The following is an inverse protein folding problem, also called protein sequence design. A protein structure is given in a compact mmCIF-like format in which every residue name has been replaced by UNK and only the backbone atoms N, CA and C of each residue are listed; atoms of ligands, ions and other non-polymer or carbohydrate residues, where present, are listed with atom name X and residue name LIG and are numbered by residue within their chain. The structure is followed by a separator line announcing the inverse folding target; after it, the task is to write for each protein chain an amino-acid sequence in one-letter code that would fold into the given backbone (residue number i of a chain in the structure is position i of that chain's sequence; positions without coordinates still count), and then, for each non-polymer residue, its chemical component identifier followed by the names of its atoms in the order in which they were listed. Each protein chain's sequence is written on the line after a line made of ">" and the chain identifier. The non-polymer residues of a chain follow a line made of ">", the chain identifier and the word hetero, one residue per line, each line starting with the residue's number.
data_IF_895098589948
#
_entry.id   IF_895098589948
#
_cell.length_a   1.000
_cell.length_b   1.000
_cell.length_c   1.000
_cell.angle_alpha   90.00
_cell.angle_beta   90.00
_cell.angle_gamma   90.00
#
_symmetry.space_group_name_H-M   'P 1'
#
loop_
_entity.id
_entity.type
_entity.pdbx_description
1 polymer ?
#
# COMPACT_ATOMS: atom_id res chain seq x y z
N UNK A 1 -7.44 -13.32 -2.31
CA UNK A 1 -6.77 -11.96 -1.72
C UNK A 1 -5.45 -13.09 -0.67
N UNK A 2 -5.34 -13.71 -0.06
CA UNK A 2 -4.32 -13.99 0.59
C UNK A 2 -3.26 -15.13 0.18
N UNK A 3 -3.65 -15.78 -0.95
CA UNK A 3 -2.87 -16.61 -1.64
C UNK A 3 -2.18 -15.58 -2.68
N UNK A 4 -2.86 -14.60 -3.87
CA UNK A 4 -2.15 -13.93 -4.53
C UNK A 4 -1.11 -12.55 -3.56
N UNK A 5 -1.41 -12.54 -2.40
CA UNK A 5 -0.44 -11.31 -1.57
C UNK A 5 0.96 -12.62 -1.24
N UNK A 6 0.52 -13.87 -1.09
CA UNK A 6 1.81 -14.79 -0.86
C UNK A 6 2.67 -15.48 -1.51
N UNK A 7 2.03 -15.35 -3.17
CA UNK A 7 3.06 -15.71 -4.27
C UNK A 7 3.89 -14.38 -4.42
N UNK A 8 3.25 -13.13 -4.36
CA UNK A 8 4.36 -11.91 -4.72
C UNK A 8 5.02 -11.48 -3.72
N UNK A 9 4.61 -11.89 -2.39
CA UNK A 9 5.70 -11.77 -1.65
C UNK A 9 7.08 -12.82 -1.17
N UNK A 10 6.65 -14.23 -2.08
CA UNK A 10 7.92 -14.94 -2.09
C UNK A 10 8.95 -14.47 -3.66
N UNK A 11 8.18 -13.89 -4.67
CA UNK A 11 8.40 -13.41 -5.76
C UNK A 11 9.39 -12.15 -5.61
N UNK A 12 9.04 -11.21 -4.56
CA UNK A 12 10.13 -9.50 -3.78
C UNK A 12 10.90 -10.69 -3.87
N UNK A 13 10.85 -11.60 -2.68
CA UNK A 13 12.09 -12.00 -1.81
C UNK A 13 13.33 -12.64 -2.88
N UNK A 14 12.55 -13.33 -3.69
CA UNK A 14 13.41 -14.21 -4.48
C UNK A 14 14.37 -13.41 -5.73
N UNK A 15 13.67 -11.95 -5.76
CA UNK A 15 14.03 -10.79 -6.81
C UNK A 15 15.24 -10.12 -5.95
N UNK A 16 15.01 -9.85 -4.59
CA UNK A 16 15.91 -9.13 -3.99
C UNK A 16 17.14 -10.37 -3.77
N UNK A 17 16.89 -10.85 -3.81
CA UNK A 17 18.49 -12.57 -3.36
C UNK A 17 18.66 -12.30 -4.76
N UNK A 18 18.52 -12.34 -5.57
CA UNK A 18 19.11 -12.21 -7.13
C UNK A 18 19.88 -11.30 -7.92
N UNK A 19 19.03 -10.01 -7.60
CA UNK A 19 19.48 -8.53 -7.87
C UNK A 19 20.59 -8.20 -7.09
N UNK A 20 20.15 -8.06 -5.73
CA UNK A 20 21.01 -7.15 -4.69
C UNK A 20 22.60 -7.65 -5.24
N UNK A 21 23.00 -8.91 -5.23
CA UNK A 21 24.29 -8.87 -5.34
C UNK A 21 25.30 -8.38 -6.93
N UNK A 22 24.17 -8.45 -7.87
CA UNK A 22 24.35 -7.82 -9.17
C UNK A 22 24.91 -6.37 -9.22
N UNK A 23 23.44 -5.54 -8.65
CA UNK A 23 23.50 -4.40 -8.13
C UNK A 23 24.73 -3.87 -7.13
N UNK A 24 25.11 -4.47 -6.17
CA UNK A 24 26.89 -4.64 -5.61
C UNK A 24 27.36 -4.77 -6.52
N UNK A 25 27.90 -5.71 -7.33
CA UNK A 25 29.47 -5.37 -8.33
C UNK A 25 28.83 -4.48 -9.15
N UNK A 26 27.90 -4.01 -9.74
CA UNK A 26 27.65 -3.27 -10.51
C UNK A 26 28.05 -1.31 -9.67
N UNK A 27 28.05 -1.70 -8.86
CA UNK A 27 28.11 -0.02 -7.71
C UNK A 27 29.78 0.14 -7.30
N UNK A 28 30.71 -0.94 -7.68
CA UNK A 28 31.77 -0.95 -7.29
C UNK A 28 32.76 0.19 -8.23
N UNK A 29 33.24 1.03 -7.94
CA UNK A 29 34.12 2.28 -8.72
C UNK A 29 33.31 3.22 -9.65
N UNK A 30 31.69 3.38 -9.18
CA UNK A 30 31.37 4.41 -9.45
C UNK A 30 30.87 5.78 -8.29
N UNK A 31 30.74 6.56 -8.50
CA UNK A 31 30.68 7.66 -8.20
C UNK A 31 29.62 7.92 -7.78
N UNK A 32 28.69 7.95 -6.34
CA UNK A 32 27.36 7.86 -6.69
C UNK A 32 27.09 9.02 -6.06
N UNK A 33 25.47 9.93 -6.31
CA UNK A 33 25.23 11.23 -5.80
C UNK A 33 25.40 10.80 -4.55
N UNK A 34 25.34 11.62 -3.43
CA UNK A 34 25.63 11.86 -1.49
C UNK A 34 26.61 10.49 -0.74
N UNK A 35 26.90 9.58 -1.87
CA UNK A 35 27.71 8.69 -1.17
C UNK A 35 29.09 8.48 -1.27
N UNK A 36 29.10 9.57 -2.65
CA UNK A 36 30.90 9.49 -3.22
C UNK A 36 31.10 7.80 -4.45
N UNK A 37 32.61 7.56 -3.40
CA UNK A 37 33.25 6.38 -4.03
C UNK A 37 33.32 5.08 -3.23
N UNK A 38 31.38 5.30 -2.34
CA UNK A 38 31.09 3.97 -1.77
C UNK A 38 30.82 3.23 -2.10
N UNK A 39 31.64 1.72 -2.29
CA UNK A 39 30.88 0.57 -2.91
C UNK A 39 29.59 0.21 -2.99
N UNK A 40 28.65 0.51 -1.79
CA UNK A 40 27.73 -0.02 -1.19
C UNK A 40 26.74 1.18 -1.50
N UNK A 41 27.13 2.34 -2.41
CA UNK A 41 26.36 3.44 -2.51
C UNK A 41 24.95 3.31 -3.03
N UNK A 42 25.18 2.38 -4.25
CA UNK A 42 24.02 1.98 -5.12
C UNK A 42 22.73 1.02 -4.19
N UNK A 43 23.06 0.36 -3.54
CA UNK A 43 22.26 -0.89 -2.60
C UNK A 43 22.12 -0.09 -1.46
N UNK A 44 22.82 0.78 -0.87
CA UNK A 44 22.40 1.69 0.46
C UNK A 44 21.01 2.98 -0.05
N UNK A 45 21.19 3.62 -1.35
CA UNK A 45 20.45 4.42 -2.10
C UNK A 45 18.97 3.93 -2.51
N UNK A 46 19.47 2.29 -2.69
CA UNK A 46 17.75 2.01 -2.92
C UNK A 46 17.31 1.70 -2.28
N UNK A 47 17.98 0.79 -0.90
CA UNK A 47 17.53 1.10 0.44
C UNK A 47 16.59 2.19 1.10
N UNK A 48 17.66 3.37 1.32
CA UNK A 48 17.02 4.57 1.70
C UNK A 48 15.90 4.80 1.13
N UNK A 49 16.17 4.77 -0.41
CA UNK A 49 14.99 5.34 -1.19
C UNK A 49 13.28 4.75 -0.68
N UNK A 50 13.54 3.98 -0.80
CA UNK A 50 12.50 2.58 -0.91
C UNK A 50 11.68 3.10 0.86
N UNK A 51 12.64 2.68 2.25
CA UNK A 51 12.87 3.12 3.19
C UNK A 51 12.10 4.61 3.67
N UNK A 52 12.08 5.62 2.76
CA UNK A 52 11.61 6.47 2.71
C UNK A 52 10.33 6.81 2.20
N UNK A 53 10.61 6.33 1.26
CA UNK A 53 8.93 6.14 0.47
C UNK A 53 7.93 5.25 1.33
N UNK A 54 8.34 3.89 1.52
CA UNK A 54 7.67 3.44 2.67
C UNK A 54 7.05 3.85 3.95
N UNK A 55 7.74 4.84 4.39
CA UNK A 55 7.25 5.76 5.45
C UNK A 55 6.91 7.12 5.39
N UNK A 56 6.76 7.58 3.65
CA UNK A 56 5.94 8.09 3.45
C UNK A 56 4.33 8.31 2.99
N UNK A 57 4.41 7.05 2.52
CA UNK A 57 2.74 6.13 2.11
C UNK A 57 2.17 5.55 3.49
N UNK A 58 2.89 5.31 4.31
CA UNK A 58 2.07 4.45 5.96
C UNK A 58 1.63 6.15 6.37
N UNK A 59 2.68 7.55 5.99
CA UNK A 59 1.96 8.53 6.82
C UNK A 59 0.50 8.93 5.80
N UNK A 60 1.13 9.04 4.78
CA UNK A 60 0.00 9.49 3.67
C UNK A 60 -1.61 8.72 3.96
N UNK A 61 -1.51 7.58 4.28
CA UNK A 61 -2.37 6.59 4.44
C UNK A 61 -3.06 6.73 6.03
N UNK A 62 -2.38 7.04 6.85
CA UNK A 62 -2.72 7.45 8.21
C UNK A 62 -3.42 8.74 7.91
N UNK A 63 -2.94 10.04 7.29
CA UNK A 63 -2.99 11.21 6.94
C UNK A 63 -5.08 11.25 6.73
N UNK A 64 -5.49 10.18 5.61
CA UNK A 64 -6.29 10.22 5.00
C UNK A 64 -6.95 8.78 5.56
N UNK A 65 -6.43 8.49 6.97
CA UNK A 65 -7.79 7.58 7.55
C UNK A 65 -8.61 6.41 7.14
N UNK A 66 -7.84 6.22 5.64
CA UNK A 66 -8.20 5.27 4.79
C UNK A 66 -8.38 3.41 5.11
N UNK A 67 -7.65 3.20 6.45
CA UNK A 67 -8.96 1.96 7.16
C UNK A 67 -9.79 2.52 7.86
N UNK A 68 -10.15 3.39 8.54
CA UNK A 68 -11.17 3.81 9.25
C UNK A 68 -12.22 4.39 8.05
N UNK A 69 -12.22 4.90 6.88
CA UNK A 69 -13.35 5.07 6.04
C UNK A 69 -13.92 3.72 5.21
N UNK A 70 -12.76 2.52 4.61
CA UNK A 70 -12.75 1.40 4.92
C UNK A 70 -13.91 0.47 5.77
N UNK A 71 -13.96 0.83 6.57
CA UNK A 71 -14.32 0.24 7.72
C UNK A 71 -15.80 0.57 7.86
N UNK A 72 -16.11 2.09 7.85
CA UNK A 72 -17.47 2.86 8.16
C UNK A 72 -18.43 2.70 6.45
N UNK A 73 -17.24 2.28 5.74
CA UNK A 73 -18.27 2.06 3.99
C UNK A 73 -18.87 0.73 4.23
N UNK A 74 -18.12 -0.20 4.97
CA UNK A 74 -18.52 -1.82 4.89
C UNK A 74 -19.59 -1.78 6.05
N UNK A 75 -19.48 -0.92 6.64
CA UNK A 75 -20.57 -1.15 8.20
C UNK A 75 -21.89 -0.44 7.77
N UNK A 76 -21.48 0.61 7.05
CA UNK A 76 -23.16 1.28 6.46
C UNK A 76 -23.56 0.44 5.34
N UNK A 77 -22.48 -0.19 4.27
CA UNK A 77 -23.46 -1.69 3.11
C UNK A 77 -24.39 -2.51 3.87
N UNK A 78 -23.60 -2.91 5.14
CA UNK A 78 -24.27 -3.69 5.87
C UNK A 78 -25.30 -3.13 6.27
N UNK A 79 -25.54 -2.59 7.06
CA UNK A 79 -26.67 -1.76 7.65
C UNK A 79 -27.69 -1.76 6.57
N UNK A 80 -27.63 -1.31 5.48
CA UNK A 80 -28.07 -0.96 4.36
C UNK A 80 -28.69 -2.42 4.11
N UNK A 81 -27.93 -3.35 3.63
CA UNK A 81 -28.48 -4.49 3.32
C UNK A 81 -29.25 -5.28 3.97
N UNK A 82 -28.89 -5.56 5.42
CA UNK A 82 -30.07 -5.72 6.28
C UNK A 82 -31.38 -5.02 6.62
N UNK A 83 -31.42 -3.60 5.88
CA UNK A 83 -32.82 -3.11 6.19
C UNK A 83 -33.38 -2.93 5.15
N UNK A 84 -32.61 -3.68 4.01
CA UNK A 84 -33.69 -3.90 2.87
C UNK A 84 -34.32 -5.32 2.73
N UNK A 85 -33.33 -5.72 3.46
CA UNK A 85 -34.09 -7.60 3.77
C UNK A 85 -35.48 -7.41 4.99
N UNK A 86 -34.76 -6.54 5.64
CA UNK A 86 -36.47 -6.53 6.64
C UNK A 86 -37.55 -5.64 6.35
N UNK A 87 -37.28 -4.91 5.13
CA UNK A 87 -38.41 -3.72 4.71
C UNK A 87 -38.91 -5.11 3.71
N UNK A 88 -38.51 -6.27 2.70
CA UNK A 88 -39.01 -6.61 1.77
C UNK A 88 -40.08 -8.09 2.62
N UNK A 89 -39.56 -7.72 3.76
CA UNK A 89 -40.57 -8.48 4.81
C UNK A 89 -41.44 -7.76 5.35
N UNK A 90 -41.62 -6.67 5.88
CA UNK A 90 -42.14 -6.02 6.06
C UNK A 90 -42.80 -4.74 5.73
N UNK A 91 -43.72 -4.66 4.53
CA UNK A 91 -44.46 -3.02 4.34
C UNK A 91 -44.51 -1.99 5.02
N UNK A 92 -44.63 -2.48 6.16
CA UNK A 92 -44.77 -0.81 7.39
C UNK A 92 -43.59 -0.47 7.54
N UNK A 93 -42.42 -0.93 6.90
CA UNK A 93 -41.00 0.02 7.37
C UNK A 93 -41.38 1.26 6.69
N UNK A 94 -40.78 2.37 6.82
CA UNK A 94 -41.34 3.42 6.46
C UNK A 94 -39.77 3.50 5.53
N UNK A 95 -40.48 4.34 3.99
CA UNK A 95 -39.30 4.38 2.70
C UNK A 95 -38.28 5.33 3.50
N UNK A 96 -38.83 6.60 4.66
CA UNK A 96 -37.76 7.73 4.91
C UNK A 96 -36.45 6.66 5.26
N UNK A 97 -36.68 5.75 6.19
CA UNK A 97 -35.24 5.63 6.99
C UNK A 97 -34.21 4.87 5.75
N UNK A 98 -35.22 4.31 4.39
CA UNK A 98 -34.47 3.53 3.54
C UNK A 98 -33.51 4.78 2.62
N UNK A 99 -34.67 5.80 2.32
CA UNK A 99 -33.60 7.24 1.64
C UNK A 99 -32.28 7.28 2.62
N UNK A 100 -32.70 8.12 3.69
CA UNK A 100 -31.59 8.32 4.68
C UNK A 100 -30.20 7.64 4.51
N UNK A 101 -30.55 5.87 4.82
CA UNK A 101 -29.66 5.09 4.79
C UNK A 101 -28.88 5.25 3.13
N UNK A 102 -29.49 4.83 2.01
CA UNK A 102 -28.96 5.06 0.75
C UNK A 102 -28.40 6.44 0.77
N UNK A 103 -28.66 7.62 1.59
CA UNK A 103 -27.77 8.69 0.89
C UNK A 103 -26.42 8.57 1.77
N UNK A 104 -26.69 8.07 3.40
CA UNK A 104 -25.29 8.18 3.64
C UNK A 104 -24.32 7.21 3.36
N UNK A 105 -24.77 6.13 2.60
CA UNK A 105 -23.80 5.06 2.29
C UNK A 105 -22.88 5.96 0.66
N UNK A 106 -23.91 6.78 0.51
CA UNK A 106 -23.62 7.63 -1.45
C UNK A 106 -22.47 8.22 -0.61
N UNK A 107 -22.64 9.42 0.57
CA UNK A 107 -21.46 10.01 0.95
C UNK A 107 -20.58 9.83 1.44
N UNK A 108 -20.30 8.27 2.18
CA UNK A 108 -19.19 7.69 2.29
C UNK A 108 -18.64 6.92 1.31
N UNK A 109 -19.22 6.58 0.22
CA UNK A 109 -18.73 6.22 -1.04
C UNK A 109 -17.83 7.49 -1.47
N UNK A 110 -18.63 8.52 -1.81
CA UNK A 110 -18.14 9.38 -2.16
C UNK A 110 -16.79 9.93 -1.68
N UNK A 111 -16.81 10.23 0.09
CA UNK A 111 -15.62 10.53 0.63
C UNK A 111 -14.76 9.47 0.67
N UNK A 112 -14.97 8.18 0.21
CA UNK A 112 -14.22 6.93 0.48
C UNK A 112 -13.49 7.31 -1.37
N UNK A 113 -13.95 7.72 -2.04
CA UNK A 113 -13.51 7.29 -3.61
C UNK A 113 -12.35 8.64 -3.52
N UNK A 114 -13.13 10.02 -2.75
CA UNK A 114 -11.99 10.83 -2.66
C UNK A 114 -10.34 10.79 -2.06
N UNK A 115 -10.46 10.33 -1.03
CA UNK A 115 -9.23 9.87 -0.19
C UNK A 115 -8.87 8.72 -0.48
N UNK A 116 -9.32 7.96 -1.00
CA UNK A 116 -8.28 6.65 -2.34
C UNK A 116 -7.76 7.04 -3.63
N UNK A 117 -8.33 8.56 -3.94
CA UNK A 117 -7.80 9.46 -4.81
C UNK A 117 -6.36 9.99 -4.90
N UNK A 118 -6.69 10.87 -3.61
CA UNK A 118 -5.84 11.74 -2.93
C UNK A 118 -4.39 10.83 -2.95
N UNK A 119 -5.18 9.25 -2.07
CA UNK A 119 -3.62 8.02 -1.71
C UNK A 119 -2.85 7.70 -3.03
N UNK A 120 -3.89 7.24 -3.99
CA UNK A 120 -3.44 6.81 -5.09
C UNK A 120 -2.54 8.11 -6.12
N UNK A 121 -2.86 9.30 -6.14
CA UNK A 121 -2.11 10.39 -6.89
C UNK A 121 -0.75 10.17 -5.94
N UNK A 122 -0.82 10.06 -4.56
CA UNK A 122 0.63 10.20 -4.36
C UNK A 122 1.44 9.21 -4.11
N UNK A 123 0.82 8.03 -4.51
CA UNK A 123 1.29 6.75 -5.14
C UNK A 123 1.96 6.66 -6.02
N UNK A 124 0.62 7.24 -6.94
CA UNK A 124 1.50 7.36 -8.56
C UNK A 124 3.02 7.62 -8.34
N UNK A 125 2.71 9.33 -7.96
CA UNK A 125 3.89 10.28 -7.74
C UNK A 125 5.02 9.67 -7.44
N UNK A 126 5.18 9.45 -6.08
CA UNK A 126 6.07 8.03 -5.75
C UNK A 126 6.48 7.46 -6.58
N UNK A 127 5.77 6.51 -7.55
CA UNK A 127 6.16 5.06 -8.15
C UNK A 127 6.78 5.66 -9.51
N UNK A 128 6.37 7.17 -10.21
CA UNK A 128 7.16 8.06 -11.10
C UNK A 128 8.98 8.40 -10.60
N UNK A 129 8.19 8.90 -9.73
CA UNK A 129 9.69 9.71 -9.43
C UNK A 129 10.62 8.59 -8.77
N UNK A 130 10.48 7.27 -8.38
CA UNK A 130 11.39 6.44 -8.19
C UNK A 130 12.01 5.71 -9.29
N UNK A 131 11.37 6.23 -10.90
CA UNK A 131 12.24 5.87 -12.08
C UNK A 131 13.18 6.80 -12.20
N UNK A 132 13.33 8.07 -11.93
CA UNK A 132 14.02 8.77 -11.86
C UNK A 132 15.52 8.66 -10.99
N UNK A 133 14.92 8.12 -10.04
CA UNK A 133 16.00 8.18 -9.00
C UNK A 133 17.35 7.45 -9.15
N UNK A 134 16.97 6.26 -9.60
CA UNK A 134 18.60 6.04 -10.60
C UNK A 134 19.33 6.94 -11.78
N UNK A 135 18.54 7.58 -12.20
CA UNK A 135 19.46 8.47 -12.86
C UNK A 135 20.23 9.50 -12.16
N UNK A 136 19.39 10.02 -10.75
CA UNK A 136 19.67 10.97 -9.61
C UNK A 136 20.82 10.29 -9.36
N UNK A 137 21.18 9.13 -8.97
CA UNK A 137 22.10 8.60 -8.26
C UNK A 137 22.85 8.68 -9.23
N UNK A 138 22.91 7.72 -10.36
CA UNK A 138 24.22 7.68 -11.16
C UNK A 138 24.70 9.38 -11.68
N UNK A 139 24.21 10.33 -11.53
CA UNK A 139 24.60 11.44 -12.43
C UNK A 139 25.58 12.21 -11.88
N UNK A 140 26.63 11.83 -11.20
CA UNK A 140 27.77 11.93 -11.28
C UNK A 140 28.68 11.21 -12.09
N UNK A 141 28.69 9.87 -12.15
CA UNK A 141 28.97 9.10 -12.67
C UNK A 141 29.11 9.42 -14.29
N UNK A 142 27.47 9.83 -14.78
CA UNK A 142 27.30 10.08 -16.09
C UNK A 142 28.01 11.61 -16.43
N UNK A 143 27.90 12.22 -15.25
CA UNK A 143 28.85 13.90 -15.89
C UNK A 143 30.37 13.31 -15.77
N UNK A 144 30.69 12.68 -15.24
CA UNK A 144 31.99 12.59 -15.31
C UNK A 144 32.72 11.21 -16.26
N UNK A 145 31.91 10.70 -16.86
CA UNK A 145 32.20 9.67 -18.41
C UNK A 145 32.84 8.95 -18.00
N UNK A 146 32.26 8.09 -16.91
CA UNK A 146 32.94 6.73 -16.22
C UNK A 146 32.17 5.63 -16.43
N UNK A 147 30.79 5.98 -16.82
CA UNK A 147 30.12 5.10 -16.65
C UNK A 147 29.60 4.74 -18.74
N UNK A 148 29.52 3.98 -19.24
CA UNK A 148 29.44 3.42 -20.59
C UNK A 148 27.96 3.32 -20.47
N UNK A 149 26.85 3.92 -21.37
CA UNK A 149 25.72 4.00 -21.82
C UNK A 149 25.35 2.36 -21.65
N UNK A 150 26.04 1.25 -22.02
CA UNK A 150 25.68 -0.17 -21.63
C UNK A 150 25.56 -0.74 -20.14
N UNK A 151 26.50 -0.49 -19.66
CA UNK A 151 26.47 -0.42 -17.84
C UNK A 151 25.67 0.52 -17.19
N UNK A 152 25.03 1.52 -17.61
CA UNK A 152 24.17 2.66 -17.30
C UNK A 152 22.86 1.75 -17.16
N UNK A 153 22.53 1.40 -18.68
CA UNK A 153 21.54 0.54 -18.76
C UNK A 153 21.19 -0.74 -17.55
N UNK A 154 22.46 -1.64 -17.70
CA UNK A 154 22.56 -2.51 -16.92
C UNK A 154 22.02 -2.39 -15.07
N UNK A 155 23.02 -0.86 -15.01
CA UNK A 155 22.58 -0.53 -13.24
C UNK A 155 21.04 -0.30 -13.37
N UNK A 156 20.60 0.97 -13.73
CA UNK A 156 19.16 1.05 -14.00
C UNK A 156 18.22 -0.52 -13.51
N UNK A 157 18.16 -1.05 -14.73
CA UNK A 157 17.62 -2.25 -15.35
C UNK A 157 18.07 -2.93 -13.34
N UNK A 158 18.52 -3.33 -13.06
CA UNK A 158 19.41 -3.86 -11.22
C UNK A 158 18.47 -3.45 -10.30
N UNK A 159 19.40 -1.55 -10.28
CA UNK A 159 18.66 -0.72 -9.27
C UNK A 159 16.79 -1.28 -9.48
N UNK A 160 15.94 -0.72 -10.29
CA UNK A 160 14.87 -0.86 -10.95
C UNK A 160 14.25 -2.06 -10.50
N UNK A 161 14.93 -3.37 -10.46
CA UNK A 161 14.32 -4.58 -10.01
C UNK A 161 14.36 -4.43 -8.54
N UNK A 162 15.46 -4.37 -7.83
CA UNK A 162 15.88 -4.52 -6.60
C UNK A 162 14.35 -3.53 -5.57
N UNK A 163 14.60 -2.56 -6.13
CA UNK A 163 13.39 -1.23 -5.82
C UNK A 163 11.95 -1.37 -5.76
N UNK A 164 11.92 -2.52 -7.04
CA UNK A 164 10.53 -3.01 -6.98
C UNK A 164 10.23 -4.07 -6.58
N UNK A 165 10.89 -4.80 -5.60
CA UNK A 165 10.96 -5.65 -5.02
C UNK A 165 10.64 -5.06 -3.53
N UNK A 166 11.43 -4.69 -3.29
CA UNK A 166 11.03 -3.46 -1.80
C UNK A 166 9.97 -2.75 -1.79
N UNK A 167 9.71 -2.66 -3.30
CA UNK A 167 7.99 -1.63 -3.18
C UNK A 167 6.72 -2.67 -3.50
N UNK A 168 6.89 -3.66 -2.97
CA UNK A 168 5.88 -4.63 -3.24
C UNK A 168 4.89 -4.23 -2.02
N UNK A 169 5.12 -4.03 -1.11
CA UNK A 169 4.38 -3.63 0.10
C UNK A 169 3.40 -2.13 -0.01
N UNK A 170 3.62 -1.55 -1.12
CA UNK A 170 3.25 -0.21 -1.97
C UNK A 170 2.11 -0.70 -2.83
N UNK A 171 2.54 -1.79 -3.60
CA UNK A 171 1.40 -2.29 -4.60
C UNK A 171 0.67 -2.75 -4.15
N UNK A 172 0.70 -3.47 -2.75
CA UNK A 172 -0.26 -4.41 -1.93
C UNK A 172 -1.25 -3.67 -0.99
N UNK A 173 -0.82 -2.15 -1.13
CA UNK A 173 -1.24 -1.44 0.02
C UNK A 173 -2.76 -1.36 0.08
N UNK A 174 -3.70 -1.35 -0.92
CA UNK A 174 -5.17 -1.42 -0.92
C UNK A 174 -5.72 -2.71 -0.53
N UNK A 175 -5.01 -4.10 -0.88
CA UNK A 175 -5.40 -5.13 -0.24
C UNK A 175 -5.16 -5.34 0.80
N UNK A 176 -3.83 -4.68 1.76
CA UNK A 176 -3.63 -4.77 3.09
C UNK A 176 -4.78 -3.75 3.92
N UNK A 177 -5.26 -2.60 2.98
CA UNK A 177 -6.18 -1.72 4.09
C UNK A 177 -7.69 -2.73 4.07
N UNK A 178 -7.60 -3.59 2.58
CA UNK A 178 -9.05 -4.44 2.74
C UNK A 178 -8.86 -5.54 4.02
N UNK A 179 -7.65 -6.20 4.11
CA UNK A 179 -7.55 -7.00 4.97
C UNK A 179 -7.85 -6.91 6.26
N UNK A 180 -7.13 -5.43 7.05
CA UNK A 180 -7.07 -4.79 7.92
C UNK A 180 -8.32 -4.27 8.64
N UNK A 181 -9.42 -3.81 7.53
CA UNK A 181 -10.63 -3.46 7.60
C UNK A 181 -11.44 -4.54 7.70
N UNK A 182 -11.52 -5.80 7.27
CA UNK A 182 -12.00 -7.25 7.73
C UNK A 182 -11.40 -7.62 8.86
N UNK A 183 -10.46 -7.35 9.67
CA UNK A 183 -9.55 -7.80 10.98
C UNK A 183 -10.72 -7.17 11.75
N UNK A 184 -10.89 -6.02 11.39
CA UNK A 184 -11.75 -4.73 12.83
C UNK A 184 -12.76 -5.46 12.95
N UNK A 185 -13.57 -5.71 12.09
CA UNK A 185 -14.59 -6.31 12.16
C UNK A 185 -14.87 -7.28 12.57
N UNK A 186 -14.18 -8.43 12.31
CA UNK A 186 -14.01 -9.72 13.28
C UNK A 186 -13.62 -9.46 14.39
N UNK A 187 -12.87 -8.66 14.65
CA UNK A 187 -12.71 -8.38 16.39
C UNK A 187 -13.58 -7.71 17.01
N UNK A 188 -14.46 -6.53 16.50
CA UNK A 188 -15.58 -6.06 17.04
C UNK A 188 -16.79 -7.50 17.32
N UNK A 189 -17.18 -8.46 16.46
CA UNK A 189 -17.86 -9.21 16.59
C UNK A 189 -17.41 -10.15 17.37
N UNK A 190 -16.23 -10.78 17.59
CA UNK A 190 -15.98 -11.48 18.81
C UNK A 190 -16.10 -10.79 20.17
N UNK A 191 -15.81 -9.23 20.42
CA UNK A 191 -15.91 -8.59 21.25
C UNK A 191 -17.78 -8.95 21.63
N UNK A 192 -18.33 -8.88 20.68
CA UNK A 192 -20.02 -8.82 21.32
C UNK A 192 -20.53 -10.15 21.58
N UNK A 193 -19.89 -11.15 21.05
CA UNK A 193 -19.94 -12.38 21.31
C UNK A 193 -19.82 -12.43 23.06
N UNK A 194 -18.81 -12.53 23.40
CA UNK A 194 -17.92 -12.49 24.79
C UNK A 194 -18.79 -11.67 25.75
N UNK A 195 -18.94 -10.32 25.22
CA UNK A 195 -20.16 -9.87 26.06
C UNK A 195 -21.50 -10.95 26.51
N UNK A 196 -22.04 -11.33 25.20
CA UNK A 196 -23.03 -11.98 25.42
C UNK A 196 -23.11 -13.23 25.72
N UNK A 197 -21.64 -13.83 25.79
CA UNK A 197 -21.79 -14.99 26.93
C UNK A 197 -21.90 -14.99 28.74
N UNK A 198 -20.64 -13.39 28.74
CA UNK A 198 -20.83 -12.94 29.84
C UNK A 198 -21.96 -12.56 30.75
N UNK A 199 -22.88 -12.30 29.96
CA UNK A 199 -24.14 -11.83 30.02
C UNK A 199 -25.13 -12.71 30.84
N UNK A 200 -25.26 -14.89 29.98
CA UNK A 200 -25.77 -15.37 30.09
C UNK A 200 -25.10 -16.19 30.91
N UNK A 201 -24.01 -16.11 31.52
CA UNK A 201 -23.41 -16.77 32.74
C UNK A 201 -23.86 -16.56 33.89
N UNK A 202 -24.86 -15.13 33.47
CA UNK A 202 -24.62 -14.37 35.34
C UNK A 202 -26.11 -14.47 35.99
N UNK A 203 -27.45 -15.27 34.70
CA UNK A 203 -28.43 -15.57 34.91
C UNK A 203 -28.32 -17.13 35.39
#
# INVERSE_FOLDING_TARGET
>A
IMEGLGTSFIEAIMMLVEFTPILFGLSIGIPILFFGDWNYGLVTGAFIWTVGGTLFLIVLGSILRLVGVEYDLQKNEASYRKLLVIAEDDITIRPKNLDELFNDVRKIHFKSYLRYFYFNLGRITYLQANVLSAYVFLAPAIVAGVVTLGVMQQIIRAFGRVEGSMQYIFRSWPTIIELASVYKRLKEFESKINTAESITQKD
#
